data_IF_705423759106
#
_entry.id   IF_705423759106
#
_cell.length_a   1.000
_cell.length_b   1.000
_cell.length_c   1.000
_cell.angle_alpha   90.00
_cell.angle_beta   90.00
_cell.angle_gamma   90.00
#
_symmetry.space_group_name_H-M   'P 1'
#
loop_
_entity.id
_entity.type
_entity.pdbx_description
1 polymer ?
#
# COMPACT_ATOMS: atom_id res chain seq x y z
N UNK A 1 12.59 9.85 9.26
CA UNK A 1 11.56 9.19 9.45
C UNK A 1 11.37 8.05 9.92
N UNK A 2 12.18 6.95 9.99
CA UNK A 2 12.04 5.61 10.49
C UNK A 2 13.29 5.64 11.44
N UNK A 3 13.63 5.98 12.47
CA UNK A 3 14.31 6.36 13.54
C UNK A 3 14.07 5.38 14.72
N UNK A 4 13.05 5.14 14.89
CA UNK A 4 13.29 4.34 16.01
C UNK A 4 11.53 2.84 15.98
N UNK A 5 11.58 2.17 16.60
CA UNK A 5 10.70 1.09 16.60
C UNK A 5 8.94 1.75 16.45
N UNK A 6 9.01 3.18 17.40
CA UNK A 6 7.80 3.71 17.56
C UNK A 6 7.65 4.60 16.10
N UNK A 7 8.45 5.25 14.93
CA UNK A 7 8.17 5.06 14.16
C UNK A 7 8.14 3.97 13.34
N UNK A 8 8.08 2.92 13.50
CA UNK A 8 7.94 1.66 12.37
C UNK A 8 5.65 1.43 12.76
N UNK A 9 5.64 1.50 13.79
CA UNK A 9 4.20 1.01 14.32
C UNK A 9 3.53 2.47 13.82
N UNK A 10 4.15 3.51 13.69
CA UNK A 10 3.34 5.17 13.45
C UNK A 10 3.19 4.34 11.65
N UNK A 11 4.59 4.30 11.20
CA UNK A 11 4.28 3.74 9.70
C UNK A 11 3.26 2.67 9.22
N UNK A 12 3.08 1.75 10.04
CA UNK A 12 2.43 0.72 9.51
C UNK A 12 0.87 1.25 10.12
N UNK A 13 0.74 2.16 11.29
CA UNK A 13 -0.50 2.21 11.27
C UNK A 13 -1.02 3.70 10.17
N UNK A 14 -0.11 4.09 9.76
CA UNK A 14 -0.47 5.13 8.73
C UNK A 14 -0.82 4.50 6.70
N UNK A 15 0.11 3.07 6.31
CA UNK A 15 -0.39 2.69 6.29
C UNK A 15 -1.84 2.17 6.27
N UNK A 16 -1.69 1.25 6.76
CA UNK A 16 -3.54 0.88 7.24
C UNK A 16 -3.95 1.56 6.95
N UNK A 17 -3.98 2.77 7.70
CA UNK A 17 -5.03 3.96 7.43
C UNK A 17 -5.06 4.52 5.68
N UNK A 18 -3.95 4.57 5.24
CA UNK A 18 -4.31 5.13 4.11
C UNK A 18 -4.68 3.78 2.79
N UNK A 19 -4.10 2.67 3.27
CA UNK A 19 -5.15 1.76 2.46
C UNK A 19 -6.36 1.40 2.65
N UNK A 20 -7.16 0.97 4.03
CA UNK A 20 -8.71 1.31 4.36
C UNK A 20 -9.36 2.55 3.26
N UNK A 21 -8.60 3.57 3.52
CA UNK A 21 -9.49 5.09 2.87
C UNK A 21 -9.56 4.67 1.56
N UNK A 22 -8.18 3.96 0.59
CA UNK A 22 -8.81 3.37 -0.22
C UNK A 22 -9.02 2.60 -0.97
N UNK A 23 -9.40 1.50 -0.18
CA UNK A 23 -10.65 0.69 -0.25
C UNK A 23 -11.72 1.01 0.20
N UNK A 24 -12.24 2.01 0.91
CA UNK A 24 -13.58 3.11 0.89
C UNK A 24 -13.69 3.74 -0.31
N UNK A 25 -12.43 4.35 -0.85
CA UNK A 25 -13.34 4.84 -2.07
C UNK A 25 -13.35 4.39 -3.28
N UNK A 26 -12.61 2.55 -3.51
CA UNK A 26 -12.67 2.14 -4.47
C UNK A 26 -14.14 1.43 -4.44
N UNK A 27 -14.54 0.38 -2.88
CA UNK A 27 -16.72 0.39 -2.50
C UNK A 27 -16.94 1.55 -3.01
N UNK A 28 -17.00 2.42 -2.83
CA UNK A 28 -17.85 3.79 -3.31
C UNK A 28 -17.69 4.71 -3.63
N UNK A 29 -16.86 4.65 -4.87
CA UNK A 29 -16.62 5.26 -6.04
C UNK A 29 -15.51 4.62 -7.20
N UNK A 30 -16.33 3.79 -7.34
CA UNK A 30 -15.56 2.34 -8.66
C UNK A 30 -15.11 2.94 -9.57
N UNK A 31 -15.80 3.79 -10.00
CA UNK A 31 -15.55 4.20 -11.33
C UNK A 31 -14.55 5.26 -11.39
N UNK A 32 -14.15 5.88 -10.09
CA UNK A 32 -12.86 6.58 -10.16
C UNK A 32 -11.46 6.04 -9.33
N UNK A 33 -11.84 5.28 -8.75
CA UNK A 33 -11.03 4.05 -8.04
C UNK A 33 -11.29 3.16 -8.31
N UNK A 34 -9.77 2.57 -8.70
CA UNK A 34 -9.49 0.79 -8.91
C UNK A 34 -10.09 0.32 -9.74
N UNK A 35 -11.95 0.48 -9.99
CA UNK A 35 -12.22 -0.32 -10.93
C UNK A 35 -13.09 -1.69 -10.75
N UNK A 36 -12.91 -2.57 -11.74
CA UNK A 36 -13.33 -4.16 -11.45
C UNK A 36 -12.54 -4.95 -11.20
N UNK A 37 -11.18 -5.25 -11.37
CA UNK A 37 -10.61 -5.45 -11.08
C UNK A 37 -9.68 -5.49 -9.29
N UNK A 38 -9.76 -4.38 -9.01
CA UNK A 38 -9.59 -4.13 -7.58
C UNK A 38 -10.52 -4.29 -6.32
N UNK A 39 -11.59 -4.02 -7.06
CA UNK A 39 -12.77 -4.59 -6.45
C UNK A 39 -12.72 -6.26 -6.17
N UNK A 40 -12.48 -6.97 -7.19
CA UNK A 40 -12.11 -8.31 -7.58
C UNK A 40 -11.52 -9.05 -6.48
N UNK A 41 -10.51 -8.28 -6.10
CA UNK A 41 -9.12 -8.20 -5.32
C UNK A 41 -9.22 -8.36 -4.00
N UNK A 42 -10.36 -7.56 -3.40
CA UNK A 42 -10.82 -7.05 -2.20
C UNK A 42 -12.44 -8.53 -1.87
N UNK A 43 -12.92 -9.06 -3.09
CA UNK A 43 -13.96 -9.86 -3.13
C UNK A 43 -13.47 -11.14 -2.89
N UNK A 44 -12.36 -11.47 -3.15
CA UNK A 44 -11.66 -12.69 -3.00
C UNK A 44 -10.47 -13.26 -1.94
N UNK A 45 -9.75 -11.83 -1.37
CA UNK A 45 -8.96 -12.17 -0.68
C UNK A 45 -9.31 -11.76 0.49
N UNK A 46 -10.16 -10.63 0.86
CA UNK A 46 -10.83 -9.93 2.03
C UNK A 46 -9.50 -9.53 3.28
N UNK A 47 -9.45 -9.59 3.71
CA UNK A 47 -8.12 -9.11 5.17
C UNK A 47 -7.05 -9.52 4.25
N UNK A 48 -6.90 -10.68 3.51
CA UNK A 48 -5.56 -11.31 3.59
C UNK A 48 -4.87 -10.09 2.19
N UNK A 49 -5.95 -10.09 1.14
CA UNK A 49 -5.49 -8.24 0.32
C UNK A 49 -5.24 -7.39 1.03
N UNK A 50 -5.75 -6.95 2.13
CA UNK A 50 -5.41 -5.75 3.45
C UNK A 50 -3.86 -5.97 3.64
N UNK A 51 -3.69 -7.48 4.18
CA UNK A 51 -2.53 -7.76 4.63
C UNK A 51 -1.76 -7.25 3.45
N UNK A 52 -1.27 -8.07 2.62
CA UNK A 52 -1.03 -7.89 1.45
C UNK A 52 -0.02 -6.92 0.79
N UNK A 53 -1.32 -5.28 0.64
CA UNK A 53 -1.16 -4.48 0.14
C UNK A 53 -0.06 -3.55 1.44
N UNK A 54 -0.70 -3.92 2.63
CA UNK A 54 0.08 -3.43 3.80
C UNK A 54 1.26 -3.64 3.89
N UNK A 55 1.38 -5.20 3.79
CA UNK A 55 3.13 -5.56 4.14
C UNK A 55 3.92 -5.17 3.09
N UNK A 56 3.46 -5.22 1.76
CA UNK A 56 4.44 -4.74 0.43
C UNK A 56 4.74 -3.08 0.19
N UNK A 57 3.93 -2.49 0.99
CA UNK A 57 4.07 -1.27 1.33
C UNK A 57 5.17 -0.75 2.12
N UNK A 58 4.80 -1.38 3.81
CA UNK A 58 6.19 -1.54 4.57
C UNK A 58 7.23 -2.11 4.34
N UNK A 59 7.33 -2.99 3.36
CA UNK A 59 8.75 -3.76 2.82
C UNK A 59 9.65 -2.49 1.93
N UNK A 60 8.16 -1.76 1.02
CA UNK A 60 8.88 -0.63 0.40
C UNK A 60 9.82 0.27 1.14
N UNK A 61 9.20 0.86 2.24
CA UNK A 61 9.47 1.74 3.43
C UNK A 61 11.01 1.25 4.28
N UNK A 62 10.70 -0.11 4.14
CA UNK A 62 12.34 -0.46 5.28
C UNK A 62 13.40 -0.56 4.41
N UNK A 63 13.34 -0.82 2.95
CA UNK A 63 14.36 -1.47 1.99
C UNK A 63 14.88 0.28 1.65
N UNK A 64 13.92 1.39 1.80
CA UNK A 64 14.53 2.61 1.00
C UNK A 64 14.77 3.54 2.28
N UNK A 65 14.54 3.09 3.61
CA UNK A 65 15.13 3.34 4.90
C UNK A 65 16.84 2.90 4.98
N UNK A 66 16.93 1.41 4.87
CA UNK A 66 17.96 0.88 4.59
C UNK A 66 19.07 1.64 3.73
N UNK A 67 18.46 1.54 2.63
CA UNK A 67 19.31 1.96 0.96
C UNK A 67 19.80 3.81 2.01
N UNK A 68 18.97 4.23 2.30
CA UNK A 68 19.13 5.80 2.79
C UNK A 68 20.12 5.94 3.33
N UNK A 69 20.33 5.13 4.54
CA UNK A 69 21.46 5.26 5.62
C UNK A 69 22.25 4.99 5.31
N UNK A 70 22.62 3.86 4.35
CA UNK A 70 23.95 3.13 3.63
C UNK A 70 24.64 3.70 2.82
N UNK A 71 23.77 5.23 2.48
CA UNK A 71 24.59 6.34 1.50
C UNK A 71 24.93 6.68 2.06
N UNK A 72 25.09 6.78 3.85
CA UNK A 72 25.22 8.20 4.30
C UNK A 72 25.08 9.57 3.97
N UNK A 73 23.80 9.71 3.60
CA UNK A 73 23.06 11.09 3.47
C UNK A 73 22.87 11.89 4.25
N UNK A 74 23.12 13.16 4.33
CA UNK A 74 22.51 14.12 5.41
C UNK A 74 20.93 14.01 5.22
N UNK A 75 20.40 13.35 6.15
CA UNK A 75 18.93 13.67 5.72
C UNK A 75 18.09 14.51 5.53
N UNK A 76 17.45 14.26 4.56
CA UNK A 76 16.34 15.57 3.60
C UNK A 76 14.86 14.60 3.31
N UNK A 77 13.84 14.74 3.73
CA UNK A 77 12.45 14.18 3.44
C UNK A 77 12.38 13.96 1.25
N UNK A 78 12.45 14.97 1.22
CA UNK A 78 12.09 15.08 -0.40
C UNK A 78 12.81 13.93 -0.89
N UNK A 79 14.45 13.91 -0.58
CA UNK A 79 15.09 12.55 -1.08
C UNK A 79 15.03 11.52 -0.65
N UNK A 80 14.37 11.06 0.55
CA UNK A 80 14.10 9.81 0.95
C UNK A 80 12.82 9.48 0.37
N UNK A 81 11.66 10.76 -0.02
CA UNK A 81 10.37 10.31 -0.40
C UNK A 81 10.83 9.31 -2.12
N UNK A 82 11.71 10.61 -2.32
CA UNK A 82 12.08 10.16 -4.10
C UNK A 82 12.74 8.68 -3.80
N UNK A 83 13.57 8.38 -3.48
CA UNK A 83 14.05 6.96 -3.10
C UNK A 83 13.26 6.06 -3.05
N UNK A 84 12.03 6.39 -1.84
CA UNK A 84 10.74 5.24 -1.62
C UNK A 84 10.49 4.79 -3.10
N UNK A 85 9.74 6.05 -3.85
CA UNK A 85 9.00 5.43 -5.06
C UNK A 85 10.16 4.99 -5.63
N UNK A 86 11.16 5.47 -6.06
CA UNK A 86 12.36 4.51 -6.86
C UNK A 86 12.20 2.78 -6.20
N UNK A 87 12.05 3.09 -4.94
CA UNK A 87 12.63 1.33 -4.26
C UNK A 87 10.87 0.45 -4.67
N UNK A 88 10.02 1.41 -4.57
CA UNK A 88 9.17 0.59 -5.08
C UNK A 88 8.60 0.34 -6.37
N UNK A 89 8.81 1.67 -7.57
CA UNK A 89 8.78 1.01 -8.91
C UNK A 89 9.85 -0.27 -9.30
N UNK A 90 11.04 -0.10 -8.96
CA UNK A 90 11.61 -1.31 -9.10
C UNK A 90 11.07 -2.71 -8.09
N UNK A 91 10.81 -2.85 -7.18
CA UNK A 91 10.54 -4.10 -6.80
C UNK A 91 8.98 -4.27 -7.62
N UNK A 92 8.29 -3.53 -8.20
CA UNK A 92 7.03 -3.73 -8.91
C UNK A 92 7.44 -4.18 -10.17
N UNK A 93 8.24 -3.88 -10.88
CA UNK A 93 8.76 -4.51 -12.09
C UNK A 93 9.34 -5.21 -12.06
N UNK A 94 10.13 -5.50 -11.10
CA UNK A 94 10.51 -7.05 -10.93
C UNK A 94 10.19 -8.07 -10.31
N UNK A 95 9.26 -8.10 -9.77
CA UNK A 95 8.07 -8.82 -9.02
C UNK A 95 7.15 -9.32 -10.34
N UNK A 96 6.91 -8.37 -11.12
CA UNK A 96 5.98 -8.38 -11.94
C UNK A 96 6.72 -9.38 -13.03
N UNK A 97 8.54 -9.23 -13.44
CA UNK A 97 9.00 -10.05 -14.20
C UNK A 97 9.38 -11.11 -13.97
N UNK A 98 10.08 -10.98 -12.41
CA UNK A 98 10.35 -12.57 -12.22
C UNK A 98 9.55 -13.19 -11.05
N UNK A 99 8.02 -13.17 -10.95
CA UNK A 99 7.56 -13.29 -10.25
C UNK A 99 5.91 -13.71 -11.09
N UNK A 100 5.11 -12.91 -11.43
CA UNK A 100 3.79 -13.05 -11.92
C UNK A 100 4.07 -13.43 -13.40
N UNK A 101 4.49 -12.97 -14.42
CA UNK A 101 4.95 -13.27 -15.55
C UNK A 101 5.07 -14.94 -15.66
N UNK A 102 6.31 -15.50 -15.02
CA UNK A 102 6.29 -16.65 -15.62
C UNK A 102 5.50 -17.75 -14.79
N UNK A 103 4.92 -17.47 -13.76
CA UNK A 103 3.87 -18.55 -13.23
C UNK A 103 2.10 -18.37 -14.13
N UNK A 104 2.38 -19.97 -14.45
CA UNK A 104 1.11 -19.68 -15.23
C UNK A 104 -0.37 -19.80 -14.39
N UNK A 105 -1.46 -19.12 -15.35
CA UNK A 105 -2.61 -18.83 -15.05
C UNK A 105 -3.22 -20.31 -14.18
N UNK A 106 -4.18 -19.98 -13.51
CA UNK A 106 -5.00 -21.24 -12.69
C UNK A 106 -3.59 -21.81 -11.44
N UNK A 107 -2.47 -21.66 -11.57
CA UNK A 107 -1.60 -22.26 -10.39
C UNK A 107 -1.61 -21.69 -8.69
N UNK A 108 -2.30 -19.89 -8.83
CA UNK A 108 -2.37 -18.93 -7.52
C UNK A 108 -3.09 -18.36 -8.21
N UNK A 109 -4.61 -18.04 -7.38
CA UNK A 109 -5.27 -17.24 -7.75
C UNK A 109 -4.92 -15.69 -7.22
N UNK A 110 -3.81 -14.99 -6.50
CA UNK A 110 -3.63 -13.94 -6.21
C UNK A 110 -2.79 -13.54 -7.39
N UNK A 111 -2.12 -14.00 -7.61
CA UNK A 111 -0.84 -14.35 -9.28
C UNK A 111 -2.14 -13.73 -10.59
N UNK A 112 -3.12 -14.77 -10.71
CA UNK A 112 -4.36 -14.81 -11.36
C UNK A 112 -4.90 -13.26 -11.55
N UNK A 113 -5.29 -12.50 -10.16
CA UNK A 113 -5.46 -11.53 -10.32
C UNK A 113 -4.35 -10.67 -10.69
N UNK A 114 -3.71 -10.50 -10.44
CA UNK A 114 -2.55 -9.50 -10.55
C UNK A 114 -2.05 -9.30 -12.04
N UNK A 115 -2.53 -10.46 -12.80
CA UNK A 115 -2.57 -10.54 -14.17
C UNK A 115 -3.46 -9.79 -15.32
N UNK A 116 -4.98 -10.20 -14.52
CA UNK A 116 -5.78 -9.36 -14.78
C UNK A 116 -5.65 -7.68 -14.94
N UNK A 117 -5.27 -7.66 -13.18
CA UNK A 117 -5.01 -6.09 -12.96
C UNK A 117 -3.96 -5.34 -14.01
N UNK A 118 -2.53 -6.43 -14.28
CA UNK A 118 -2.14 -5.83 -15.44
C UNK A 118 -2.54 -5.50 -16.82
N UNK A 119 -3.11 -6.42 -17.22
CA UNK A 119 -3.75 -6.02 -18.30
C UNK A 119 -4.87 -5.35 -18.69
N UNK A 120 -5.57 -5.00 -17.30
CA UNK A 120 -6.35 -3.73 -17.09
C UNK A 120 -5.80 -2.66 -17.14
N UNK A 121 -4.89 -1.87 -16.52
CA UNK A 121 -4.49 -0.69 -15.83
C UNK A 121 -2.48 -0.52 -16.24
N UNK A 122 -2.13 -1.75 -16.88
CA UNK A 122 -1.35 -1.32 -17.61
C UNK A 122 0.34 -0.71 -16.64
N UNK A 123 0.62 0.54 -17.23
CA UNK A 123 1.76 1.18 -16.54
C UNK A 123 0.91 2.03 -15.53
N UNK A 124 -0.44 2.22 -15.87
CA UNK A 124 -0.83 3.36 -14.59
C UNK A 124 -0.46 2.42 -12.88
N UNK A 125 -0.66 1.48 -13.04
CA UNK A 125 -0.36 0.71 -11.85
C UNK A 125 0.93 1.57 -11.00
N UNK A 126 1.91 1.35 -11.31
CA UNK A 126 3.30 1.99 -10.61
C UNK A 126 2.92 3.50 -10.59
N UNK A 127 1.97 4.20 -10.75
CA UNK A 127 2.03 5.60 -10.71
C UNK A 127 0.93 5.77 -9.65
N UNK A 128 -0.29 4.54 -9.68
CA UNK A 128 -0.70 4.70 -8.14
C UNK A 128 -0.21 4.22 -6.99
N UNK A 129 0.66 3.00 -7.38
CA UNK A 129 1.13 2.81 -5.72
C UNK A 129 2.29 3.56 -5.47
N UNK A 130 2.82 4.18 -6.47
CA UNK A 130 4.04 5.47 -5.63
C UNK A 130 2.92 6.71 -5.09
N UNK A 131 1.42 6.83 -5.46
CA UNK A 131 0.34 7.94 -4.53
C UNK A 131 0.33 6.45 -3.29
N UNK A 132 0.66 5.57 -3.02
CA UNK A 132 -0.13 4.88 -1.93
C UNK A 132 1.20 5.00 -1.15
N UNK A 133 2.41 4.92 -1.47
CA UNK A 133 3.61 5.33 -0.65
C UNK A 133 3.65 6.74 0.01
N UNK A 134 3.56 7.80 -1.13
CA UNK A 134 3.34 8.84 -0.78
C UNK A 134 2.69 9.29 0.43
N UNK A 135 1.80 8.67 0.29
CA UNK A 135 0.22 8.91 0.95
C UNK A 135 0.33 8.71 2.41
N UNK A 136 1.33 7.47 2.51
CA UNK A 136 1.47 6.75 3.89
C UNK A 136 2.38 7.35 4.37
N UNK A 137 3.73 8.19 3.57
CA UNK A 137 4.44 9.05 4.02
C UNK A 137 3.77 10.16 5.01
N UNK A 138 2.82 10.47 4.22
CA UNK A 138 2.16 11.84 4.54
C UNK A 138 1.77 12.21 5.96
N UNK A 139 0.87 10.53 6.06
CA UNK A 139 -0.34 10.13 6.86
C UNK A 139 1.34 9.75 8.50
N UNK A 140 2.00 8.92 8.32
CA UNK A 140 2.94 9.21 8.93
C UNK A 140 3.66 10.23 9.52
N UNK A 141 3.86 10.76 8.87
CA UNK A 141 4.49 12.66 9.35
C UNK A 141 3.28 12.83 9.98
N UNK A 142 2.13 13.02 9.54
CA UNK A 142 0.94 13.24 10.67
C UNK A 142 0.91 12.86 11.90
N UNK A 143 0.78 11.12 11.77
CA UNK A 143 0.98 10.40 12.80
C UNK A 143 2.39 10.94 13.90
N UNK A 144 3.28 11.12 13.53
CA UNK A 144 4.40 11.37 14.41
C UNK A 144 3.94 12.77 15.00
N UNK A 145 3.36 13.61 14.67
CA UNK A 145 2.89 14.90 15.51
C UNK A 145 1.83 15.08 16.23
N UNK A 146 1.37 13.31 16.57
CA UNK A 146 0.10 13.25 17.41
C UNK A 146 1.00 11.88 18.78
N UNK A 147 0.03 12.31 19.74
CA UNK A 147 0.28 11.41 21.03
C UNK A 147 -0.05 10.00 20.32
N UNK A 148 0.24 8.97 21.66
CA UNK A 148 0.59 7.35 20.93
C UNK A 148 -1.28 6.93 21.13
N UNK A 149 -1.95 7.40 21.96
CA UNK A 149 -3.10 7.56 22.31
C UNK A 149 -4.24 7.54 21.22
N UNK A 150 -3.79 8.78 20.79
CA UNK A 150 -4.38 9.55 19.38
C UNK A 150 -4.48 8.63 18.49
N UNK A 151 -3.15 8.11 17.91
CA UNK A 151 -2.96 7.17 16.65
C UNK A 151 -3.43 5.98 16.88
N UNK A 152 -3.46 5.31 18.06
CA UNK A 152 -3.62 4.20 18.40
C UNK A 152 -5.03 3.87 18.53
N UNK A 153 -6.13 5.04 18.98
CA UNK A 153 -7.47 5.18 18.98
C UNK A 153 -7.96 5.32 17.59
N UNK A 154 -7.02 6.37 16.31
CA UNK A 154 -7.57 6.33 14.93
C UNK A 154 -7.74 4.89 14.70
N UNK A 155 -6.29 4.30 14.56
CA UNK A 155 -6.17 3.18 13.85
C UNK A 155 -7.35 1.90 14.41
N UNK A 156 -7.92 2.29 15.51
CA UNK A 156 -8.70 1.15 16.01
C UNK A 156 -10.19 1.56 15.52
N UNK A 157 -10.35 3.07 14.92
CA UNK A 157 -11.75 3.09 14.58
C UNK A 157 -11.55 2.67 13.12
N UNK A 158 -10.30 2.95 12.29
CA UNK A 158 -10.19 3.03 11.00
C UNK A 158 -9.99 1.27 11.04
N UNK A 159 -9.63 0.44 11.52
CA UNK A 159 -9.88 -1.02 11.54
C UNK A 159 -11.16 -1.68 11.97
N UNK A 160 -12.30 -1.37 12.63
CA UNK A 160 -13.23 -1.26 13.52
C UNK A 160 -14.37 -1.15 11.65
N UNK A 161 -13.76 0.06 10.86
CA UNK A 161 -14.78 0.70 9.79
C UNK A 161 -14.44 -0.23 8.74
N UNK A 162 -12.61 -0.75 8.18
CA UNK A 162 -12.93 -1.57 7.70
C UNK A 162 -13.72 -3.07 7.34
N UNK A 163 -13.76 -3.54 8.95
CA UNK A 163 -14.90 -4.75 8.94
C UNK A 163 -15.82 -4.40 7.84
N UNK A 164 -16.57 -3.49 7.82
CA UNK A 164 -17.71 -3.10 7.44
C UNK A 164 -17.56 -2.46 5.64
N UNK A 165 -16.36 -1.99 5.70
CA UNK A 165 -16.14 -1.42 4.11
C UNK A 165 -15.82 -2.87 3.18
N UNK A 166 -15.26 -3.31 3.36
CA UNK A 166 -14.24 -4.56 2.96
C UNK A 166 -15.15 -5.80 2.36
N UNK A 167 -16.90 -5.95 2.95
CA UNK A 167 -17.74 -6.48 2.31
C UNK A 167 -18.96 -5.45 2.48
N UNK A 168 -18.95 -4.15 1.55
CA UNK A 168 -19.56 -3.26 1.00
C UNK A 168 -19.54 -3.87 -0.66
N UNK A 169 -20.49 -4.08 -1.19
CA UNK A 169 -20.45 -4.63 -2.19
C UNK A 169 -20.64 -3.11 -3.53
N UNK A 170 -19.51 -3.25 -4.32
CA UNK A 170 -19.52 -2.10 -5.12
C UNK A 170 -20.92 -1.77 -6.17
N UNK A 171 -21.13 -0.88 -6.44
CA UNK A 171 -22.17 -0.87 -7.40
C UNK A 171 -21.04 -0.05 -9.05
N UNK A 172 -21.27 -1.20 -9.90
CA UNK A 172 -19.67 -0.97 -11.25
C UNK A 172 -21.30 -0.90 -12.28
#
# INVERSE_FOLDING_TARGET
MLDNFGDFLRLAAAIFTVDTTVLFLTRYFPHVVGGRTLNDWYDQFGIVAVASDCLVILIGFIIARYLYSSLGLKYNLVWFLLLVVLVQALHDIFFYVAVIKPIPRGHNKMIDVFKNYADENGGQIIVGDAGLMLASAAVCLLFKSQPDHVVAAATTVVGYALTYILYTKPRL
#
